data_IF_861482921739
#
_entry.id   IF_861482921739
#
_cell.length_a   1.000
_cell.length_b   1.000
_cell.length_c   1.000
_cell.angle_alpha   90.00
_cell.angle_beta   90.00
_cell.angle_gamma   90.00
#
_symmetry.space_group_name_H-M   'P 1'
#
loop_
_entity.id
_entity.type
_entity.pdbx_description
1 polymer ?
#
# COMPACT_ATOMS: atom_id res chain seq x y z
N UNK A 1 -18.66 -14.84 -11.17
CA UNK A 1 -17.55 -13.38 -11.15
C UNK A 1 -17.99 -11.86 -11.73
N UNK A 2 -17.76 -12.54 -13.05
CA UNK A 2 -18.12 -12.11 -13.91
C UNK A 2 -19.13 -10.17 -13.61
N UNK A 3 -20.36 -11.04 -13.23
CA UNK A 3 -21.42 -9.70 -12.82
C UNK A 3 -20.94 -8.76 -12.12
N UNK A 4 -20.31 -9.29 -11.31
CA UNK A 4 -20.10 -7.57 -10.77
C UNK A 4 -18.81 -7.06 -11.12
N UNK A 5 -17.77 -7.69 -11.96
CA UNK A 5 -17.17 -6.60 -12.51
C UNK A 5 -17.91 -6.02 -13.76
N UNK A 6 -18.69 -6.57 -14.21
CA UNK A 6 -19.09 -6.08 -15.51
C UNK A 6 -20.32 -4.83 -14.81
N UNK A 7 -21.00 -4.75 -13.97
CA UNK A 7 -21.48 -3.63 -13.21
C UNK A 7 -20.58 -2.73 -12.80
N UNK A 8 -19.02 -3.33 -12.16
CA UNK A 8 -18.27 -1.91 -11.66
C UNK A 8 -17.88 -1.31 -13.03
N UNK A 9 -17.41 -1.81 -14.68
CA UNK A 9 -17.25 -1.49 -15.24
C UNK A 9 -17.88 -0.14 -15.78
N UNK A 10 -19.41 -1.09 -15.97
CA UNK A 10 -20.10 0.16 -16.51
C UNK A 10 -20.40 1.35 -15.98
N UNK A 11 -19.51 1.81 -14.63
CA UNK A 11 -20.09 2.82 -13.80
C UNK A 11 -19.15 4.08 -14.48
N UNK A 12 -19.54 5.20 -14.02
CA UNK A 12 -18.93 6.22 -14.52
C UNK A 12 -17.31 6.40 -13.72
N UNK A 13 -16.32 6.63 -14.33
CA UNK A 13 -14.92 6.70 -13.62
C UNK A 13 -15.03 7.28 -12.08
N UNK A 14 -15.68 8.72 -12.01
CA UNK A 14 -15.48 9.16 -10.59
C UNK A 14 -16.72 8.17 -9.74
N UNK A 15 -17.93 7.05 -9.72
CA UNK A 15 -18.28 6.02 -9.27
C UNK A 15 -17.67 5.09 -8.47
N UNK A 16 -16.72 4.46 -9.87
CA UNK A 16 -15.40 4.05 -9.89
C UNK A 16 -14.54 4.03 -8.60
N UNK A 17 -14.02 4.78 -8.83
CA UNK A 17 -13.24 5.83 -7.74
C UNK A 17 -13.51 5.46 -6.43
N UNK A 18 -15.47 6.33 -6.25
CA UNK A 18 -15.71 6.15 -5.07
C UNK A 18 -15.90 4.85 -4.12
N UNK A 19 -16.42 3.82 -5.08
CA UNK A 19 -16.50 2.73 -4.79
C UNK A 19 -15.07 1.72 -4.09
N UNK A 20 -14.04 2.25 -4.83
CA UNK A 20 -12.71 1.83 -4.55
C UNK A 20 -12.22 2.48 -3.38
N UNK A 21 -12.37 3.40 -2.72
CA UNK A 21 -12.16 4.11 -1.61
C UNK A 21 -13.19 3.70 -0.94
N UNK A 22 -14.24 3.53 -0.85
CA UNK A 22 -15.26 2.60 -0.01
C UNK A 22 -14.69 1.71 0.54
N UNK A 23 -14.36 0.57 -0.52
CA UNK A 23 -14.34 -0.64 -0.55
C UNK A 23 -12.69 -0.80 0.38
N UNK A 24 -12.12 0.01 0.07
CA UNK A 24 -10.47 0.50 0.93
C UNK A 24 -10.86 0.47 2.32
N UNK A 25 -11.67 1.29 2.95
CA UNK A 25 -12.16 1.70 3.89
C UNK A 25 -12.83 0.27 4.72
N UNK A 26 -13.12 -0.30 3.98
CA UNK A 26 -13.88 -1.36 4.57
C UNK A 26 -13.42 -3.05 4.99
N UNK A 27 -12.60 -2.72 3.87
CA UNK A 27 -12.16 -4.71 3.76
C UNK A 27 -10.66 -4.59 3.82
N UNK A 28 -10.05 -3.11 4.08
CA UNK A 28 -8.69 -2.98 4.81
C UNK A 28 -8.69 -2.76 6.25
N UNK A 29 -9.33 -2.90 7.43
CA UNK A 29 -9.45 -2.31 8.63
C UNK A 29 -7.85 -2.57 9.47
N UNK A 30 -7.74 -1.84 9.43
CA UNK A 30 -6.19 -1.43 10.37
C UNK A 30 -6.66 -2.39 11.47
N UNK A 31 -5.61 -3.50 11.53
CA UNK A 31 -5.50 -4.91 12.26
C UNK A 31 -4.79 -4.32 14.20
N UNK A 32 -5.08 -4.70 14.70
CA UNK A 32 -3.76 -4.38 15.63
C UNK A 32 -2.56 -4.92 15.31
N UNK A 33 -2.55 -5.88 14.90
CA UNK A 33 -1.27 -6.98 14.15
C UNK A 33 -0.45 -5.55 13.17
N UNK A 34 -1.28 -5.17 12.00
CA UNK A 34 -0.45 -4.21 11.25
C UNK A 34 -0.07 -3.18 12.00
N UNK A 35 -0.84 -2.48 12.82
CA UNK A 35 -0.68 -1.14 13.66
C UNK A 35 0.98 -1.78 14.18
N UNK A 36 0.55 -2.60 15.12
CA UNK A 36 2.25 -3.13 16.14
C UNK A 36 2.96 -3.10 14.63
N UNK A 37 3.28 -3.79 13.60
CA UNK A 37 4.33 -3.51 12.93
C UNK A 37 4.63 -2.58 12.25
N UNK A 38 3.81 -1.15 12.22
CA UNK A 38 4.02 -0.17 11.75
C UNK A 38 5.08 0.55 13.29
N UNK A 39 4.71 0.54 14.25
CA UNK A 39 4.69 0.34 15.74
C UNK A 39 6.10 0.33 15.68
N UNK A 40 6.90 -1.34 15.39
CA UNK A 40 8.03 -1.82 15.08
C UNK A 40 8.85 -0.95 13.81
N UNK A 41 8.21 -1.01 12.89
CA UNK A 41 9.30 -0.39 12.15
C UNK A 41 9.93 1.55 12.50
N UNK A 42 8.81 1.72 13.21
CA UNK A 42 9.23 3.58 13.49
C UNK A 42 10.55 3.19 14.15
N UNK A 43 10.23 2.35 15.45
CA UNK A 43 11.19 2.17 16.52
C UNK A 43 12.69 1.86 15.62
N UNK A 44 12.64 0.68 15.14
CA UNK A 44 13.73 0.07 13.81
C UNK A 44 14.33 1.09 13.29
N UNK A 45 13.68 1.86 12.41
CA UNK A 45 13.83 3.38 12.06
C UNK A 45 14.37 4.08 13.08
N UNK A 46 14.10 4.19 14.06
CA UNK A 46 14.99 5.35 15.22
C UNK A 46 15.95 4.93 15.58
N UNK A 47 16.25 3.21 15.87
CA UNK A 47 17.66 2.83 16.42
C UNK A 47 18.47 2.35 15.49
N UNK A 48 17.99 1.96 14.14
CA UNK A 48 18.92 1.10 13.51
C UNK A 48 19.48 2.56 12.04
N UNK A 49 18.28 3.20 11.95
CA UNK A 49 18.12 4.11 10.82
C UNK A 49 17.88 3.78 9.85
N UNK A 50 17.98 4.66 8.56
CA UNK A 50 17.41 4.49 6.91
C UNK A 50 18.94 4.37 6.51
N UNK A 51 18.75 3.17 5.17
CA UNK A 51 20.01 3.32 4.35
C UNK A 51 20.35 4.75 3.46
N UNK A 52 21.35 4.67 4.09
CA UNK A 52 21.81 6.26 3.19
C UNK A 52 21.63 6.32 1.70
N UNK A 53 21.24 7.66 1.42
CA UNK A 53 20.24 7.89 -0.25
C UNK A 53 21.97 7.56 -0.91
N UNK A 54 23.11 7.60 -0.92
CA UNK A 54 24.43 7.28 -1.81
C UNK A 54 23.79 5.49 -2.04
N UNK A 55 23.94 5.21 -0.77
CA UNK A 55 23.34 3.33 -1.42
C UNK A 55 22.49 3.26 -1.55
N UNK A 56 21.02 4.03 -1.86
CA UNK A 56 19.95 3.71 -2.11
C UNK A 56 20.37 4.19 -3.97
N UNK A 57 20.84 5.11 -4.18
CA UNK A 57 20.92 5.39 -5.62
C UNK A 57 22.31 4.00 -6.46
N UNK A 58 22.85 3.62 -5.72
CA UNK A 58 24.18 3.18 -6.44
C UNK A 58 22.67 1.42 -6.54
N UNK A 59 22.05 1.19 -5.67
CA UNK A 59 21.14 -0.33 -5.56
C UNK A 59 20.00 0.13 -6.25
N UNK A 60 19.22 0.94 -6.42
CA UNK A 60 17.79 1.58 -7.09
C UNK A 60 17.96 0.44 -8.64
N UNK A 61 18.84 0.52 -9.33
CA UNK A 61 18.56 -0.29 -10.27
C UNK A 61 18.23 -1.84 -10.51
N UNK A 62 19.18 -1.92 -9.34
CA UNK A 62 19.14 -3.43 -9.15
C UNK A 62 17.34 -4.57 -8.21
N UNK A 63 17.21 -3.12 -7.59
CA UNK A 63 15.75 -3.59 -6.71
C UNK A 63 14.71 -3.39 -7.81
N UNK A 64 14.63 -2.41 -8.42
CA UNK A 64 13.25 -1.70 -9.02
C UNK A 64 13.23 -3.31 -10.61
N UNK A 65 14.43 -4.16 -10.60
CA UNK A 65 14.13 -5.02 -11.49
C UNK A 65 14.29 -6.34 -10.73
N UNK A 66 14.05 -6.20 -10.15
CA UNK A 66 14.97 -8.05 -9.15
C UNK A 66 13.22 -8.29 -8.83
#
# INVERSE_FOLDING_TARGET
MTEIEAAIERLPADAQHQLAAWLELKLWPETPAMLAAIDEAERSLADEGGVPAEDVRKNLRQWITA
#
